data_IF_523433839311
#
_entry.id   IF_523433839311
#
_cell.length_a   1.000
_cell.length_b   1.000
_cell.length_c   1.000
_cell.angle_alpha   90.00
_cell.angle_beta   90.00
_cell.angle_gamma   90.00
#
_symmetry.space_group_name_H-M   'P 1'
#
loop_
_entity.id
_entity.type
_entity.pdbx_description
1 polymer ?
#
# COMPACT_ATOMS: atom_id res chain seq x y z
N UNK A 1 -20.03 42.14 -22.41
CA UNK A 1 -19.88 40.40 -21.89
C UNK A 1 -19.68 40.20 -20.67
N UNK A 2 -18.04 40.03 -20.28
CA UNK A 2 -17.14 40.03 -19.07
C UNK A 2 -18.30 40.52 -17.68
N UNK A 3 -18.32 41.45 -17.50
CA UNK A 3 -19.38 42.52 -16.42
C UNK A 3 -20.40 41.90 -16.31
N UNK A 4 -21.53 41.17 -17.46
CA UNK A 4 -22.46 40.80 -17.38
C UNK A 4 -22.51 38.94 -17.39
N UNK A 5 -21.77 38.44 -17.61
CA UNK A 5 -21.53 37.26 -17.58
C UNK A 5 -20.56 36.26 -16.76
N UNK A 6 -20.66 34.87 -16.57
CA UNK A 6 -19.73 34.57 -16.06
C UNK A 6 -18.57 33.83 -16.93
N UNK A 7 -18.36 34.81 -18.37
CA UNK A 7 -17.41 34.25 -18.94
C UNK A 7 -15.39 34.15 -17.97
N UNK A 8 -16.13 35.08 -17.43
CA UNK A 8 -14.36 35.34 -16.58
C UNK A 8 -14.80 34.85 -14.75
N UNK A 9 -14.84 34.39 -14.08
CA UNK A 9 -14.34 33.94 -12.82
C UNK A 9 -12.94 33.53 -11.70
N UNK A 10 -13.24 34.06 -10.75
CA UNK A 10 -12.05 34.24 -9.99
C UNK A 10 -12.07 33.14 -9.02
N UNK A 11 -11.76 31.90 -8.96
CA UNK A 11 -11.70 30.76 -8.00
C UNK A 11 -10.53 31.21 -7.08
N UNK A 12 -10.89 31.57 -5.54
CA UNK A 12 -9.88 31.42 -4.62
C UNK A 12 -9.75 29.54 -3.50
N UNK A 13 -8.39 29.17 -4.12
CA UNK A 13 -8.54 27.99 -3.22
C UNK A 13 -7.89 28.17 -2.17
N UNK A 14 -8.23 27.77 -0.93
CA UNK A 14 -7.55 27.77 0.28
C UNK A 14 -7.48 26.33 0.99
N UNK A 15 -6.20 25.46 0.68
CA UNK A 15 -5.96 24.28 1.28
C UNK A 15 -6.03 24.30 2.75
N UNK A 16 -6.64 23.63 3.41
CA UNK A 16 -6.65 23.60 4.69
C UNK A 16 -6.59 21.88 4.88
N UNK A 17 -5.50 21.30 5.95
CA UNK A 17 -5.57 19.86 5.57
C UNK A 17 -5.38 19.72 7.24
N UNK A 18 -5.65 18.15 8.13
CA UNK A 18 -4.97 18.18 9.26
C UNK A 18 -3.67 17.09 8.86
N UNK A 19 -2.84 17.91 9.43
CA UNK A 19 -1.09 16.97 9.58
C UNK A 19 -0.99 16.75 10.67
N UNK A 20 -0.17 15.71 10.74
CA UNK A 20 0.51 15.78 12.15
C UNK A 20 1.38 16.66 12.18
N UNK A 21 1.19 17.25 13.75
CA UNK A 21 1.97 18.36 14.24
C UNK A 21 2.89 17.37 15.29
N UNK A 22 3.77 18.21 16.11
CA UNK A 22 4.69 17.85 16.70
C UNK A 22 3.49 16.82 18.14
N UNK A 23 4.04 15.88 18.79
CA UNK A 23 3.65 15.04 19.46
C UNK A 23 2.39 14.16 18.90
N UNK A 24 2.11 14.21 17.81
CA UNK A 24 1.59 12.85 16.92
C UNK A 24 0.68 13.48 16.64
N UNK A 25 -0.30 14.66 17.73
CA UNK A 25 -1.87 15.60 17.38
C UNK A 25 -1.94 16.29 15.73
N UNK A 26 -2.99 15.68 15.51
CA UNK A 26 -3.38 16.19 14.05
C UNK A 26 -3.62 17.75 14.86
N UNK A 27 -3.59 18.85 13.24
CA UNK A 27 -3.10 19.94 13.60
C UNK A 27 -3.73 21.03 12.42
N UNK A 28 -4.76 21.70 12.00
CA UNK A 28 -5.24 21.79 10.87
C UNK A 28 -3.99 23.08 10.35
N UNK A 29 -3.50 22.60 9.12
CA UNK A 29 -2.74 23.94 8.49
C UNK A 29 -3.02 24.12 6.96
N UNK A 30 -2.90 25.31 6.40
CA UNK A 30 -2.82 25.88 5.29
C UNK A 30 -1.60 25.26 4.07
N UNK A 31 -1.84 24.29 3.66
CA UNK A 31 -1.14 24.05 2.83
C UNK A 31 -0.78 24.19 1.21
N UNK A 32 0.34 24.58 0.49
CA UNK A 32 0.60 24.50 -0.17
C UNK A 32 0.23 23.09 -1.22
N UNK A 33 -0.45 22.79 -2.92
CA UNK A 33 -0.05 22.04 -3.03
C UNK A 33 0.88 20.61 -3.07
N UNK A 34 1.84 21.05 -3.29
CA UNK A 34 3.19 20.26 -3.34
C UNK A 34 2.94 19.61 -1.69
N UNK A 35 2.89 20.58 -0.66
CA UNK A 35 3.24 19.73 0.77
C UNK A 35 1.95 18.78 0.50
N UNK A 36 0.98 19.13 0.37
CA UNK A 36 -0.48 17.75 0.26
C UNK A 36 0.10 16.56 -0.37
N UNK A 37 0.95 16.95 -1.94
CA UNK A 37 0.94 15.38 -1.93
C UNK A 37 2.18 14.95 -1.11
N UNK A 38 3.09 15.74 -0.84
CA UNK A 38 4.40 14.99 0.26
C UNK A 38 3.50 14.37 1.24
N UNK A 39 2.57 15.24 2.03
CA UNK A 39 1.80 14.17 2.85
C UNK A 39 1.03 12.74 2.72
N UNK A 40 0.34 13.16 1.46
CA UNK A 40 -0.10 11.84 0.75
C UNK A 40 0.78 10.94 0.85
N UNK A 41 2.33 11.31 -0.18
CA UNK A 41 2.95 10.22 -0.08
C UNK A 41 3.82 9.57 1.24
N UNK A 42 4.02 10.45 1.96
CA UNK A 42 3.90 9.79 3.66
C UNK A 42 3.23 9.33 4.15
N UNK A 43 1.96 9.25 3.87
CA UNK A 43 0.99 8.48 4.04
C UNK A 43 1.00 6.82 3.74
N UNK A 44 0.63 7.35 2.64
CA UNK A 44 0.88 5.95 1.53
C UNK A 44 2.34 4.95 1.69
N UNK A 45 3.15 5.81 2.05
CA UNK A 45 4.42 4.66 2.89
C UNK A 45 4.35 4.25 4.06
N UNK A 46 3.28 4.60 4.72
CA UNK A 46 3.12 3.96 6.22
C UNK A 46 2.08 3.17 5.74
N UNK A 47 1.09 3.35 5.25
CA UNK A 47 0.21 2.54 5.09
C UNK A 47 1.00 0.93 4.59
N UNK A 48 1.87 1.30 3.22
CA UNK A 48 2.58 0.02 2.58
C UNK A 48 2.89 -0.73 3.82
N UNK A 49 3.71 0.18 4.67
CA UNK A 49 5.02 -0.46 5.45
C UNK A 49 3.90 -1.29 6.13
N UNK A 50 3.11 -0.96 7.29
CA UNK A 50 2.24 -1.61 8.06
C UNK A 50 1.37 -2.76 7.37
N UNK A 51 1.05 -2.64 6.20
CA UNK A 51 0.66 -3.51 5.24
C UNK A 51 1.42 -5.00 5.10
N UNK A 52 2.51 -4.38 4.53
CA UNK A 52 3.28 -5.10 4.40
C UNK A 52 3.97 -5.88 5.77
N UNK A 53 4.16 -5.46 6.99
CA UNK A 53 4.81 -6.24 8.25
C UNK A 53 3.49 -6.69 8.18
N UNK A 54 2.38 -6.54 8.37
CA UNK A 54 1.02 -7.22 8.99
C UNK A 54 0.62 -9.05 7.99
N UNK A 55 1.19 -8.42 6.76
CA UNK A 55 1.38 -10.06 5.40
C UNK A 55 2.49 -10.44 6.35
N UNK A 56 3.75 -10.07 6.10
CA UNK A 56 4.67 -10.98 6.61
C UNK A 56 4.15 -11.60 8.23
N UNK A 57 4.26 -10.72 9.03
CA UNK A 57 3.57 -11.68 10.24
C UNK A 57 2.74 -12.86 9.82
N UNK A 58 2.00 -12.71 9.32
CA UNK A 58 0.49 -13.61 9.13
C UNK A 58 1.38 -14.49 8.13
N UNK A 59 2.18 -14.42 7.29
CA UNK A 59 3.00 -15.54 6.13
C UNK A 59 4.33 -16.51 7.18
N UNK A 60 4.49 -15.95 8.27
CA UNK A 60 5.75 -16.20 9.14
C UNK A 60 5.04 -17.01 10.14
N UNK A 61 3.62 -16.61 10.77
CA UNK A 61 3.18 -17.44 11.73
C UNK A 61 2.32 -18.57 10.86
N UNK A 62 1.88 -18.92 9.95
CA UNK A 62 1.56 -20.04 8.73
C UNK A 62 2.43 -21.06 8.38
N UNK A 63 3.95 -20.62 7.86
CA UNK A 63 5.31 -20.87 7.95
C UNK A 63 4.99 -21.98 8.80
N UNK A 64 5.44 -21.23 9.81
CA UNK A 64 5.51 -21.39 11.01
C UNK A 64 4.84 -22.93 11.89
N UNK A 65 4.02 -22.83 11.39
CA UNK A 65 2.74 -24.01 11.68
C UNK A 65 3.00 -25.48 10.28
N UNK A 66 2.97 -24.82 9.52
CA UNK A 66 3.63 -25.64 8.13
C UNK A 66 5.13 -26.25 8.45
N UNK A 67 6.10 -26.00 9.46
CA UNK A 67 6.58 -26.42 10.10
C UNK A 67 6.73 -27.97 11.22
N UNK A 68 5.64 -27.39 11.63
CA UNK A 68 5.30 -28.18 12.81
C UNK A 68 4.64 -29.71 12.20
N UNK A 69 3.83 -29.20 11.03
CA UNK A 69 3.20 -30.08 10.44
C UNK A 69 4.45 -30.81 9.78
N UNK A 70 4.79 -30.56 8.58
CA UNK A 70 6.35 -31.49 8.18
C UNK A 70 6.63 -32.30 8.83
N UNK A 71 7.39 -32.02 10.29
CA UNK A 71 8.23 -33.09 11.27
C UNK A 71 7.06 -33.39 11.90
N UNK A 72 5.68 -33.50 11.77
CA UNK A 72 4.34 -34.62 12.19
C UNK A 72 4.33 -35.68 11.25
N UNK A 73 4.21 -35.19 10.01
CA UNK A 73 4.46 -36.21 8.73
C UNK A 73 5.35 -36.54 8.61
N UNK A 74 6.63 -36.29 8.72
CA UNK A 74 8.03 -37.17 8.99
C UNK A 74 8.49 -37.94 9.81
N UNK A 75 7.82 -37.83 10.77
CA UNK A 75 7.29 -38.72 12.45
C UNK A 75 5.99 -39.39 12.76
N UNK A 76 5.41 -39.99 11.70
CA UNK A 76 3.89 -40.18 11.93
C UNK A 76 4.00 -40.68 13.03
N UNK A 77 4.34 -42.59 13.05
CA UNK A 77 3.89 -43.15 13.93
C UNK A 77 4.30 -42.90 15.08
N UNK A 78 5.28 -41.93 15.29
CA UNK A 78 5.23 -41.92 16.76
C UNK A 78 4.75 -41.18 17.94
N UNK A 79 4.49 -39.69 16.56
CA UNK A 79 3.16 -39.00 17.22
C UNK A 79 1.28 -39.85 17.24
N UNK A 80 1.57 -40.67 16.30
CA UNK A 80 0.05 -41.78 16.15
C UNK A 80 0.17 -42.30 18.06
N UNK A 81 1.63 -42.77 18.32
CA UNK A 81 1.69 -43.61 19.25
C UNK A 81 1.81 -42.38 20.98
N UNK A 82 2.13 -41.21 20.44
CA UNK A 82 1.85 -40.37 21.93
C UNK A 82 0.62 -40.48 21.64
N UNK A 83 -0.01 -39.52 20.64
CA UNK A 83 -1.25 -39.21 21.14
C UNK A 83 -2.32 -40.56 21.44
N UNK A 84 -2.24 -41.94 20.89
CA UNK A 84 -2.92 -43.08 21.24
C UNK A 84 -2.76 -43.07 22.53
N UNK A 85 -1.45 -42.80 23.23
CA UNK A 85 -1.20 -42.97 24.66
C UNK A 85 -1.81 -41.77 25.63
N UNK A 86 -2.04 -40.65 25.07
CA UNK A 86 -2.73 -39.60 25.96
C UNK A 86 -4.04 -39.97 26.52
N UNK A 87 -4.49 -39.67 27.51
CA UNK A 87 -5.95 -39.48 27.98
C UNK A 87 -6.62 -38.47 27.04
N UNK A 88 -6.46 -37.82 27.08
CA UNK A 88 -6.80 -36.06 26.55
C UNK A 88 -6.30 -35.41 25.64
N UNK A 89 -6.85 -34.44 24.93
CA UNK A 89 -6.27 -33.57 24.10
C UNK A 89 -4.77 -32.55 24.78
N UNK A 90 -5.43 -32.02 25.80
CA UNK A 90 -4.33 -31.64 26.79
C UNK A 90 -2.82 -31.75 26.86
N UNK A 91 -2.69 -33.53 27.57
CA UNK A 91 -2.43 -34.32 27.91
C UNK A 91 -1.31 -34.79 26.51
N UNK A 92 -1.72 -34.87 25.51
CA UNK A 92 -1.21 -34.71 23.85
C UNK A 92 -0.49 -33.88 23.60
N UNK A 93 -0.99 -32.65 23.18
CA UNK A 93 0.13 -31.55 23.71
C UNK A 93 0.92 -31.51 24.40
N UNK A 94 1.06 -31.43 25.58
CA UNK A 94 1.97 -31.76 26.77
C UNK A 94 2.83 -32.79 26.15
N UNK A 95 2.09 -33.58 26.10
CA UNK A 95 3.24 -34.82 25.37
C UNK A 95 3.99 -34.66 24.43
N UNK A 96 3.53 -34.26 23.23
CA UNK A 96 4.61 -33.69 21.57
C UNK A 96 5.41 -32.83 22.09
N UNK A 97 4.95 -31.27 22.71
CA UNK A 97 5.99 -30.53 23.07
C UNK A 97 7.13 -30.82 24.15
N UNK A 98 6.71 -31.93 24.82
CA UNK A 98 8.14 -33.05 25.59
C UNK A 98 8.56 -33.60 25.03
N UNK A 99 8.71 -34.37 23.96
CA UNK A 99 9.18 -34.77 22.97
C UNK A 99 10.51 -34.57 21.79
N UNK A 100 11.51 -34.68 21.87
CA UNK A 100 12.27 -34.08 20.71
C UNK A 100 12.08 -35.24 19.51
N UNK A 101 11.78 -34.19 18.32
CA UNK A 101 11.63 -34.92 16.82
C UNK A 101 12.81 -34.66 16.20
N UNK A 102 13.76 -35.99 15.37
CA UNK A 102 14.36 -35.97 14.55
C UNK A 102 13.97 -35.31 13.35
N UNK A 103 14.95 -34.63 12.55
CA UNK A 103 14.70 -33.64 11.45
C UNK A 103 15.98 -34.28 10.65
N UNK A 104 15.85 -35.45 9.87
CA UNK A 104 16.13 -35.99 8.64
C UNK A 104 17.23 -35.52 7.40
N UNK A 105 16.27 -34.28 7.38
CA UNK A 105 17.13 -33.04 6.06
C UNK A 105 16.41 -31.94 6.31
N UNK A 106 17.60 -30.92 6.57
CA UNK A 106 17.75 -29.28 6.85
C UNK A 106 16.95 -28.71 5.45
N UNK A 107 16.42 -29.24 5.16
CA UNK A 107 15.64 -28.23 3.40
C UNK A 107 14.47 -27.26 4.29
N UNK A 108 14.55 -27.49 5.55
CA UNK A 108 13.64 -26.23 6.38
C UNK A 108 13.98 -24.89 6.61
N UNK A 109 15.21 -24.76 7.22
CA UNK A 109 15.83 -23.54 8.02
C UNK A 109 16.82 -22.66 7.15
N UNK A 110 17.12 -23.10 5.88
CA UNK A 110 18.39 -22.86 5.10
C UNK A 110 19.54 -22.78 5.77
N UNK A 111 20.07 -23.67 6.64
CA UNK A 111 21.26 -23.90 7.79
C UNK A 111 21.40 -25.19 6.94
N UNK A 112 22.66 -24.92 5.81
CA UNK A 112 23.63 -26.09 5.24
C UNK A 112 24.64 -26.15 5.90
N UNK A 113 24.53 -27.10 7.07
CA UNK A 113 25.89 -27.95 7.10
C UNK A 113 25.03 -29.54 7.52
N UNK A 114 26.09 -29.93 6.91
CA UNK A 114 25.30 -31.48 6.26
C UNK A 114 25.81 -32.90 7.46
N UNK A 115 25.64 -32.51 8.29
CA UNK A 115 26.27 -33.92 9.14
C UNK A 115 25.58 -33.81 10.72
N UNK A 116 24.29 -33.60 10.95
CA UNK A 116 23.72 -34.06 12.32
C UNK A 116 22.27 -33.58 12.42
N UNK A 117 21.70 -34.71 13.20
CA UNK A 117 20.08 -34.48 13.68
C UNK A 117 20.03 -34.05 14.47
N UNK A 118 19.05 -32.76 14.18
CA UNK A 118 19.09 -31.66 14.91
C UNK A 118 17.34 -32.04 15.56
N UNK A 119 17.46 -31.84 17.11
CA UNK A 119 16.50 -31.90 17.42
C UNK A 119 15.24 -30.75 17.54
N UNK A 120 14.17 -31.08 17.41
CA UNK A 120 13.08 -30.41 17.05
C UNK A 120 12.06 -30.17 18.25
N UNK A 121 11.79 -28.95 19.03
CA UNK A 121 10.44 -29.33 19.73
C UNK A 121 9.84 -28.68 19.28
N UNK A 122 8.35 -29.38 19.67
CA UNK A 122 7.15 -28.54 18.77
C UNK A 122 6.48 -27.58 19.81
N UNK A 123 5.98 -26.48 19.50
CA UNK A 123 5.28 -25.58 20.11
C UNK A 123 4.06 -25.80 20.32
N UNK A 124 3.33 -24.64 21.43
CA UNK A 124 2.25 -24.93 21.47
C UNK A 124 1.26 -24.56 19.96
N UNK A 125 1.02 -23.92 19.70
CA UNK A 125 0.51 -23.84 18.03
C UNK A 125 0.86 -24.86 17.40
N UNK A 126 2.30 -25.43 17.14
CA UNK A 126 2.45 -26.14 16.05
C UNK A 126 1.57 -27.65 16.68
N UNK A 127 1.84 -28.18 17.82
CA UNK A 127 1.15 -29.08 18.81
C UNK A 127 -0.55 -29.23 18.65
N UNK A 128 -1.05 -27.92 19.00
CA UNK A 128 -2.42 -27.50 18.37
C UNK A 128 -2.89 -28.37 17.22
N UNK A 129 -2.38 -27.69 16.07
CA UNK A 129 -2.28 -28.10 14.27
C UNK A 129 -2.36 -29.28 14.14
N UNK A 130 -1.21 -29.82 14.80
CA UNK A 130 -1.26 -31.44 14.79
C UNK A 130 -2.21 -32.36 15.32
N UNK A 131 -2.63 -31.92 16.74
CA UNK A 131 -3.90 -32.87 17.09
C UNK A 131 -4.87 -32.65 16.68
N UNK A 132 -5.34 -31.19 15.77
CA UNK A 132 -6.49 -31.01 14.81
C UNK A 132 -6.20 -31.46 13.51
N UNK A 133 -5.26 -32.23 13.68
CA UNK A 133 -5.37 -32.79 12.18
C UNK A 133 -6.12 -33.81 11.88
N UNK A 134 -6.82 -34.00 10.55
CA UNK A 134 -7.42 -35.21 10.12
C UNK A 134 -6.55 -36.32 9.69
N UNK A 135 -6.45 -37.48 9.75
CA UNK A 135 -5.92 -38.92 8.99
C UNK A 135 -6.01 -38.60 8.05
N UNK A 136 -6.79 -37.56 7.16
CA UNK A 136 -6.76 -37.87 5.79
C UNK A 136 -5.49 -37.25 4.91
N UNK A 137 -5.27 -35.86 5.71
CA UNK A 137 -4.01 -35.11 5.69
C UNK A 137 -2.46 -35.72 5.91
N UNK A 138 -2.63 -36.85 5.98
CA UNK A 138 -1.46 -37.73 6.03
C UNK A 138 -1.31 -38.38 4.87
N UNK A 139 -1.92 -38.21 3.97
CA UNK A 139 -1.88 -38.77 2.66
C UNK A 139 -0.34 -37.93 1.47
N UNK A 140 0.27 -38.87 1.01
CA UNK A 140 1.37 -38.11 0.40
C UNK A 140 1.29 -37.63 -0.98
N UNK A 141 -0.46 -37.19 -0.87
CA UNK A 141 -0.83 -35.93 -1.73
C UNK A 141 -1.21 -35.00 -1.35
N UNK A 142 -1.44 -34.83 0.25
CA UNK A 142 -1.40 -33.91 1.16
C UNK A 142 0.03 -33.23 1.52
N UNK A 143 1.10 -34.38 2.13
CA UNK A 143 2.24 -33.58 2.45
C UNK A 143 3.32 -32.92 0.87
N UNK A 144 2.42 -33.11 -0.57
CA UNK A 144 3.18 -32.88 -1.73
C UNK A 144 2.29 -31.10 -1.44
N UNK A 145 1.11 -30.93 -1.00
CA UNK A 145 0.66 -29.52 -0.79
C UNK A 145 0.89 -29.23 0.03
N UNK A 146 1.40 -29.10 1.48
CA UNK A 146 2.19 -28.74 2.39
C UNK A 146 3.42 -28.34 1.63
N UNK A 147 4.25 -29.23 1.72
CA UNK A 147 5.77 -28.35 0.81
C UNK A 147 5.68 -27.45 0.26
N UNK A 148 4.62 -27.74 -1.25
CA UNK A 148 4.21 -26.37 -1.93
C UNK A 148 3.75 -25.23 -0.98
N UNK A 149 2.75 -25.16 -0.41
CA UNK A 149 2.30 -24.12 0.03
C UNK A 149 4.08 -23.16 0.70
N UNK A 150 4.41 -24.25 1.86
CA UNK A 150 5.77 -23.98 2.69
C UNK A 150 6.51 -22.88 1.29
N UNK A 151 6.82 -23.45 0.65
CA UNK A 151 8.15 -23.02 -0.56
C UNK A 151 6.88 -21.77 -1.15
N UNK A 152 6.12 -21.52 -1.28
CA UNK A 152 4.84 -20.20 -1.63
C UNK A 152 5.49 -19.33 -0.50
N UNK A 153 4.77 -19.80 0.47
CA UNK A 153 5.06 -18.62 1.72
C UNK A 153 6.42 -18.09 2.27
N UNK A 154 7.72 -19.17 1.62
CA UNK A 154 9.05 -18.71 1.78
C UNK A 154 9.24 -17.52 0.95
N UNK A 155 8.89 -17.78 -0.50
CA UNK A 155 9.10 -16.72 -1.29
C UNK A 155 8.68 -15.61 -1.25
N UNK A 156 6.80 -15.60 -0.58
CA UNK A 156 6.19 -13.88 -0.13
C UNK A 156 7.21 -13.65 0.77
N UNK A 157 7.62 -14.21 1.45
CA UNK A 157 8.19 -14.05 2.90
C UNK A 157 9.36 -13.17 2.60
N UNK A 158 9.91 -13.70 1.78
CA UNK A 158 11.51 -12.80 1.51
C UNK A 158 10.89 -11.99 0.08
N UNK A 159 10.16 -11.78 -0.45
CA UNK A 159 9.42 -10.54 -1.02
C UNK A 159 8.95 -9.44 -0.37
N UNK A 160 8.12 -9.79 0.88
CA UNK A 160 7.84 -8.77 1.68
C UNK A 160 9.07 -8.16 2.78
N UNK A 161 10.38 -9.08 2.45
CA UNK A 161 11.03 -8.69 3.62
C UNK A 161 12.23 -7.75 2.59
N UNK A 162 12.17 -7.90 1.29
CA UNK A 162 12.90 -7.11 0.23
C UNK A 162 12.20 -5.86 0.58
N UNK A 163 10.94 -5.37 0.32
CA UNK A 163 9.66 -4.39 0.16
C UNK A 163 10.26 -4.01 1.32
N UNK A 164 10.67 -4.17 2.51
CA UNK A 164 10.42 -3.52 4.26
C UNK A 164 12.05 -3.19 4.31
N UNK A 165 12.90 -4.00 3.91
CA UNK A 165 15.01 -3.63 3.87
C UNK A 165 15.24 -1.75 3.54
N UNK A 166 14.36 -1.40 2.48
CA UNK A 166 14.69 0.23 2.35
C UNK A 166 13.19 0.85 2.28
N UNK A 167 13.03 2.12 2.13
CA UNK A 167 12.18 3.31 1.75
C UNK A 167 11.86 3.31 0.46
N UNK A 168 12.84 2.92 -0.19
CA UNK A 168 12.78 3.15 -1.70
C UNK A 168 12.21 1.84 -2.47
N UNK A 169 12.20 0.47 -1.79
CA UNK A 169 11.52 -0.79 -2.07
C UNK A 169 9.83 -0.09 -2.06
N UNK A 170 9.87 0.43 -0.86
CA UNK A 170 8.19 0.92 -0.43
C UNK A 170 7.83 1.79 -1.48
N UNK A 171 8.44 2.38 -1.81
CA UNK A 171 8.34 4.06 -2.34
C UNK A 171 7.68 3.28 -3.71
N UNK A 172 8.48 2.36 -4.35
CA UNK A 172 8.51 1.55 -5.20
C UNK A 172 7.36 1.01 -5.59
N UNK A 173 6.75 0.25 -4.85
CA UNK A 173 5.22 -0.15 -4.11
C UNK A 173 3.89 0.78 -4.19
N UNK A 174 4.31 1.94 -3.98
CA UNK A 174 3.29 3.15 -3.90
C UNK A 174 3.61 4.21 -5.54
N UNK A 175 4.73 3.82 -5.95
CA UNK A 175 4.56 3.89 -7.40
C UNK A 175 4.00 2.84 -7.94
N UNK A 176 3.92 2.26 -8.08
CA UNK A 176 2.76 0.92 -8.88
C UNK A 176 2.10 0.69 -8.87
N UNK A 177 1.32 0.99 -7.66
CA UNK A 177 -0.42 1.08 -7.47
C UNK A 177 -0.81 2.65 -8.04
N UNK A 178 0.00 3.49 -7.62
CA UNK A 178 -0.40 4.82 -8.09
C UNK A 178 0.02 4.57 -10.10
N UNK A 179 0.69 4.03 -10.44
CA UNK A 179 0.25 4.07 -12.19
C UNK A 179 -0.59 3.08 -12.33
N UNK A 180 -1.27 2.22 -11.43
CA UNK A 180 -2.63 0.84 -12.06
C UNK A 180 -3.61 1.63 -11.88
N UNK A 181 -3.39 2.78 -10.47
CA UNK A 181 -4.89 3.80 -10.36
C UNK A 181 -4.62 4.32 -11.72
N UNK A 182 -3.45 5.13 -12.26
CA UNK A 182 -3.61 6.10 -13.23
C UNK A 182 -4.18 5.43 -14.57
N UNK A 183 -3.87 4.15 -14.73
CA UNK A 183 -4.09 3.66 -16.35
C UNK A 183 -5.44 2.96 -16.13
N UNK A 184 -6.01 2.89 -14.93
CA UNK A 184 -7.51 2.21 -14.85
C UNK A 184 -8.53 3.26 -14.73
N UNK A 185 -7.99 4.77 -14.31
CA UNK A 185 -9.19 5.77 -14.00
C UNK A 185 -8.46 7.23 -14.73
N UNK A 186 -7.43 7.21 -15.41
CA UNK A 186 -6.56 8.41 -16.27
C UNK A 186 -7.23 8.55 -17.15
N UNK A 187 -7.49 10.28 -17.27
CA UNK A 187 -8.25 10.86 -18.44
C UNK A 187 -7.60 11.94 -18.81
N UNK A 188 -7.63 12.42 -19.92
CA UNK A 188 -6.95 13.80 -20.68
C UNK A 188 -7.57 14.83 -19.74
N UNK A 189 -6.55 16.00 -19.47
CA UNK A 189 -7.28 17.28 -19.12
C UNK A 189 -8.16 18.30 -19.45
N UNK A 190 -8.87 18.36 -18.97
CA UNK A 190 -10.47 18.83 -20.18
C UNK A 190 -9.94 20.88 -20.12
N UNK A 191 -9.27 20.99 -18.90
CA UNK A 191 -9.02 22.66 -18.96
C UNK A 191 -7.77 23.08 -19.98
N UNK A 192 -7.32 23.86 -20.60
CA UNK A 192 -6.65 24.40 -20.82
C UNK A 192 -5.48 25.22 -20.05
N UNK A 193 -4.69 25.30 -19.73
CA UNK A 193 -3.19 26.01 -18.97
C UNK A 193 -2.49 27.10 -20.02
N UNK A 194 -2.87 28.51 -20.36
CA UNK A 194 -2.52 29.46 -21.33
C UNK A 194 -1.82 30.05 -20.27
N UNK A 195 -0.70 30.59 -20.73
CA UNK A 195 -0.51 32.29 -20.40
C UNK A 195 -1.03 33.22 -20.88
N UNK A 196 -2.55 33.82 -20.44
CA UNK A 196 -2.70 34.99 -21.01
C UNK A 196 -2.13 36.43 -20.32
N UNK A 197 -0.93 36.26 -21.54
CA UNK A 197 -0.08 37.87 -21.49
C UNK A 197 -0.55 39.21 -22.05
N UNK A 198 -1.61 38.86 -22.48
CA UNK A 198 -2.26 40.27 -23.29
C UNK A 198 -3.34 40.09 -22.24
N UNK A 199 -3.59 41.59 -20.99
CA UNK A 199 -5.06 42.01 -20.80
C UNK A 199 -5.03 42.59 -21.81
N UNK A 200 -6.65 42.39 -22.42
CA UNK A 200 -7.33 42.82 -23.62
C UNK A 200 -7.52 44.30 -23.00
N UNK A 201 -6.64 45.30 -23.56
CA UNK A 201 -6.90 46.53 -23.10
C UNK A 201 -8.07 46.88 -23.98
N UNK A 202 -9.02 48.06 -22.97
CA UNK A 202 -9.98 48.52 -23.64
C UNK A 202 -10.29 48.95 -24.38
N UNK A 203 -9.28 49.62 -25.21
CA UNK A 203 -8.73 49.97 -26.58
C UNK A 203 -9.12 49.34 -27.74
N UNK A 204 -8.42 48.00 -27.30
CA UNK A 204 -8.80 47.03 -28.32
C UNK A 204 -10.05 46.62 -28.59
N UNK A 205 -10.65 47.37 -27.87
CA UNK A 205 -12.48 46.87 -28.46
C UNK A 205 -13.36 47.95 -28.17
N UNK A 206 -12.60 48.91 -29.16
CA UNK A 206 -12.96 50.16 -29.48
C UNK A 206 -13.21 49.85 -31.27
N UNK A 207 -14.08 49.69 -31.52
CA UNK A 207 -14.03 49.98 -32.73
C UNK A 207 -13.35 50.87 -33.95
N UNK A 208 -12.74 51.05 -34.89
CA UNK A 208 -12.11 52.14 -35.69
C UNK A 208 -13.10 52.56 -36.45
N UNK A 209 -13.58 53.89 -35.84
CA UNK A 209 -14.70 54.58 -36.65
C UNK A 209 -14.26 55.91 -36.74
N UNK A 210 -14.71 56.13 -38.35
CA UNK A 210 -14.48 57.87 -38.81
C UNK A 210 -15.35 58.61 -37.99
N UNK A 211 -14.76 59.72 -36.83
CA UNK A 211 -15.36 60.23 -36.02
C UNK A 211 -15.35 61.91 -35.64
N UNK A 212 -16.12 62.40 -36.00
CA UNK A 212 -16.06 64.48 -35.94
C UNK A 212 -16.10 64.14 -34.27
N UNK A 213 -14.94 65.29 -33.77
CA UNK A 213 -14.98 65.74 -32.49
C UNK A 213 -15.05 67.14 -32.83
N UNK A 214 -15.56 67.51 -31.84
CA UNK A 214 -16.10 69.08 -31.82
C UNK A 214 -15.22 69.62 -30.01
N UNK A 215 -14.64 70.65 -30.78
CA UNK A 215 -14.54 71.08 -29.20
C UNK A 215 -14.77 72.54 -28.40
N UNK A 216 -15.51 72.77 -27.07
CA UNK A 216 -15.99 74.20 -27.01
C UNK A 216 -15.17 75.02 -26.53
N UNK A 217 -15.51 76.43 -26.77
CA UNK A 217 -14.04 77.46 -26.21
C UNK A 217 -14.18 77.36 -24.05
N UNK A 218 -14.60 76.34 -23.82
CA UNK A 218 -14.31 75.91 -22.38
C UNK A 218 -13.97 74.43 -22.54
N UNK A 219 -13.55 74.05 -23.40
CA UNK A 219 -12.65 72.80 -23.61
C UNK A 219 -13.69 71.61 -23.11
N UNK A 220 -14.29 71.54 -23.60
CA UNK A 220 -15.54 70.43 -23.20
C UNK A 220 -14.92 69.70 -24.66
N UNK A 221 -15.06 68.35 -24.92
CA UNK A 221 -14.57 67.29 -25.98
C UNK A 221 -16.06 66.74 -26.36
N UNK A 222 -16.77 66.49 -27.00
CA UNK A 222 -17.27 65.69 -27.52
C UNK A 222 -16.91 64.75 -29.40
N UNK A 223 -17.17 63.66 -29.13
CA UNK A 223 -16.96 62.84 -29.75
C UNK A 223 -18.36 62.23 -30.91
N UNK A 224 -18.41 62.32 -31.96
CA UNK A 224 -19.72 61.27 -32.76
C UNK A 224 -19.38 60.87 -33.44
N UNK A 225 -19.76 59.59 -34.47
CA UNK A 225 -19.54 59.00 -35.47
C UNK A 225 -19.60 60.18 -36.12
N UNK A 226 -18.81 59.68 -37.75
CA UNK A 226 -19.05 60.44 -38.82
C UNK A 226 -20.09 60.15 -39.74
N UNK A 227 -20.53 58.89 -39.97
CA UNK A 227 -21.89 58.59 -40.34
C UNK A 227 -23.16 58.52 -39.35
N UNK A 228 -23.86 59.57 -39.96
CA UNK A 228 -25.28 59.75 -39.80
C UNK A 228 -25.85 59.76 -40.98
#
# INVERSE_FOLDING_TARGET
>A
LFTYSQLEDTISMIHIALVPGAGGKLQPRVLTLRQILDQYIGFQKDVVERRTRFDLKKARDRAHILEGLKVATDNIDRIIAIIRASKNEAEAKENLMAEPFWIDQIALLGIVDGSEHFEFHLDEPQAQAIVDMRLGRLSGLEQEKINDEYKDLESRIAGFEEILSCDANILAVVKQELQEIKQKYGDERHTRIENVADEIDIEDLIEQQDCAYTLTHFGYIKRQPASV
#
